data_IF_569464560283
#
_entry.id   IF_569464560283
#
_cell.length_a   1.000
_cell.length_b   1.000
_cell.length_c   1.000
_cell.angle_alpha   90.00
_cell.angle_beta   90.00
_cell.angle_gamma   90.00
#
_symmetry.space_group_name_H-M   'P 1'
#
loop_
_entity.id
_entity.type
_entity.pdbx_description
1 polymer ?
#
# COMPACT_ATOMS: atom_id res chain seq x y z
N UNK A 1 -5.39 1.11 -3.89
CA UNK A 1 -4.56 -0.52 -2.90
C UNK A 1 -3.59 -0.58 -3.85
N UNK A 2 -1.89 -0.62 -3.30
CA UNK A 2 -0.94 -0.82 -3.75
C UNK A 2 0.20 -1.98 -3.66
N UNK A 3 0.30 -2.65 -4.08
CA UNK A 3 0.75 -3.97 -3.97
C UNK A 3 2.53 -4.25 -4.62
N UNK A 4 3.35 -4.42 -3.00
CA UNK A 4 4.93 -4.31 -3.70
C UNK A 4 5.23 -5.76 -3.47
N UNK A 5 6.41 -6.06 -4.68
CA UNK A 5 7.18 -7.08 -4.82
C UNK A 5 6.39 -8.58 -5.24
N UNK A 6 5.65 -8.04 -6.53
CA UNK A 6 4.71 -9.51 -6.71
C UNK A 6 4.89 -9.77 -8.07
N UNK A 7 5.11 -10.63 -8.10
CA UNK A 7 6.41 -11.60 -8.97
C UNK A 7 5.15 -11.76 -10.26
N UNK A 8 3.74 -10.92 -10.11
CA UNK A 8 2.85 -10.90 -11.42
C UNK A 8 2.07 -9.89 -11.38
N UNK A 9 2.78 -8.51 -12.21
CA UNK A 9 2.69 -7.49 -11.83
C UNK A 9 1.36 -6.83 -12.90
N UNK A 10 0.94 -7.62 -14.08
CA UNK A 10 0.64 -8.06 -15.26
C UNK A 10 -1.42 -8.25 -14.29
N UNK A 11 -1.20 -9.14 -13.41
CA UNK A 11 -2.54 -9.44 -12.91
C UNK A 11 -2.93 -8.67 -11.82
N UNK A 12 -1.82 -7.81 -11.50
CA UNK A 12 -2.06 -7.02 -10.24
C UNK A 12 -2.74 -5.64 -10.69
N UNK A 13 -2.39 -5.47 -12.08
CA UNK A 13 -2.68 -4.21 -13.20
C UNK A 13 -4.44 -4.20 -13.41
N UNK A 14 -4.66 -5.91 -13.81
CA UNK A 14 -6.07 -6.29 -14.33
C UNK A 14 -7.12 -5.93 -13.15
N UNK A 15 -6.08 -5.97 -11.96
CA UNK A 15 -7.52 -6.26 -10.93
C UNK A 15 -7.45 -4.66 -10.57
N UNK A 16 -7.48 -3.96 -11.30
CA UNK A 16 -7.38 -2.45 -10.66
C UNK A 16 -6.58 -1.87 -9.43
N UNK A 17 -5.35 -2.61 -9.19
CA UNK A 17 -4.41 -2.03 -8.11
C UNK A 17 -3.46 -1.65 -8.96
N UNK A 18 -2.26 -1.12 -8.30
CA UNK A 18 -1.03 -0.69 -9.46
C UNK A 18 0.00 -1.64 -8.24
N UNK A 19 0.88 -2.16 -8.97
CA UNK A 19 2.35 -3.19 -8.50
C UNK A 19 3.30 -1.75 -8.19
N UNK A 20 3.48 -2.18 -6.98
CA UNK A 20 5.35 -1.61 -7.10
C UNK A 20 6.40 -2.45 -7.20
N UNK A 21 7.67 -2.24 -7.33
CA UNK A 21 8.70 -3.25 -7.05
C UNK A 21 9.33 -3.00 -5.36
N UNK A 22 9.16 -1.91 -4.57
CA UNK A 22 9.58 -1.86 -3.67
C UNK A 22 8.21 -0.59 -2.20
N UNK A 23 9.13 -1.03 -1.41
CA UNK A 23 8.34 0.45 -0.27
C UNK A 23 8.66 2.06 -0.88
N UNK A 24 9.90 2.12 -1.51
CA UNK A 24 10.49 3.51 -2.01
C UNK A 24 9.20 3.92 -2.51
N UNK A 25 9.11 3.09 -3.79
CA UNK A 25 7.85 3.38 -5.37
C UNK A 25 6.69 3.40 -4.96
N UNK A 26 6.26 2.80 -3.88
CA UNK A 26 4.75 2.46 -3.33
C UNK A 26 4.60 3.69 -2.51
N UNK A 27 5.47 4.34 -1.76
CA UNK A 27 5.48 5.96 -0.90
C UNK A 27 5.94 6.78 -2.07
N UNK A 28 6.18 6.68 -3.46
CA UNK A 28 6.43 7.94 -3.96
C UNK A 28 5.23 7.77 -4.83
N UNK A 29 4.68 7.23 -5.17
CA UNK A 29 2.95 6.57 -5.63
C UNK A 29 1.98 7.38 -5.14
N UNK A 30 2.24 7.28 -3.66
CA UNK A 30 0.74 7.48 -2.94
C UNK A 30 1.12 8.90 -2.57
N UNK A 31 2.46 9.68 -2.19
CA UNK A 31 3.06 10.95 -2.34
C UNK A 31 2.69 11.71 -3.71
N UNK A 32 2.83 11.39 -5.00
CA UNK A 32 2.06 12.17 -6.15
C UNK A 32 0.35 12.15 -6.42
N UNK A 33 -0.16 11.16 -5.71
CA UNK A 33 -1.79 11.17 -5.82
C UNK A 33 -2.52 11.97 -4.61
N UNK A 34 -1.83 11.98 -3.15
CA UNK A 34 -1.60 12.83 -2.51
C UNK A 34 -1.10 13.84 -1.35
N UNK A 35 -0.16 13.95 -1.76
CA UNK A 35 1.31 14.69 -1.44
C UNK A 35 2.07 14.17 -0.27
N UNK A 36 2.84 15.22 -0.20
CA UNK A 36 4.04 14.87 1.05
C UNK A 36 3.64 14.77 2.53
N UNK A 37 2.67 15.43 2.99
CA UNK A 37 2.10 15.64 4.19
C UNK A 37 1.56 14.86 4.71
N UNK A 38 1.74 12.96 5.31
CA UNK A 38 0.59 12.29 5.56
C UNK A 38 0.93 11.51 6.51
N UNK A 39 -0.14 11.02 7.41
CA UNK A 39 -0.20 10.27 8.32
C UNK A 39 -0.02 8.91 8.35
N UNK A 40 1.15 8.10 8.98
CA UNK A 40 1.05 6.98 8.35
C UNK A 40 1.02 6.26 10.12
N UNK A 41 -0.27 5.01 9.59
CA UNK A 41 -0.45 3.42 10.21
C UNK A 41 0.38 2.64 9.56
N UNK A 42 1.34 1.50 10.73
CA UNK A 42 1.67 0.64 10.24
C UNK A 42 1.53 -0.52 11.35
N UNK A 43 0.93 -1.41 10.32
CA UNK A 43 0.85 -2.73 10.52
C UNK A 43 1.61 -3.80 10.54
N UNK A 44 2.49 -4.03 10.96
CA UNK A 44 3.67 -5.13 10.79
C UNK A 44 2.73 -6.55 11.18
N UNK A 45 2.10 -7.12 11.43
CA UNK A 45 1.80 -8.62 10.69
C UNK A 45 -0.57 -8.33 11.16
N UNK A 46 -1.04 -7.97 9.98
CA UNK A 46 -1.88 -7.44 9.56
C UNK A 46 -3.02 -8.59 9.56
N UNK A 47 -2.12 -9.77 9.61
CA UNK A 47 -3.56 -10.94 9.78
C UNK A 47 -3.75 -11.14 11.49
N UNK A 48 -2.87 -10.68 12.11
CA UNK A 48 -2.79 -11.08 13.56
C UNK A 48 -2.93 -9.94 14.68
N UNK A 49 -3.85 -8.73 14.15
CA UNK A 49 -4.33 -7.70 14.44
C UNK A 49 -5.47 -6.95 14.18
N UNK A 50 -6.22 -7.02 15.29
CA UNK A 50 -8.03 -6.31 14.58
C UNK A 50 -7.72 -5.12 14.84
N UNK A 51 -8.20 -4.47 14.05
CA UNK A 51 -8.31 -2.91 14.30
C UNK A 51 -9.67 -2.43 15.39
N UNK A 52 -9.44 -2.25 15.91
CA UNK A 52 -11.28 -1.55 17.09
C UNK A 52 -10.85 0.16 16.65
N UNK A 53 -12.06 0.67 16.51
CA UNK A 53 -12.63 2.01 16.29
C UNK A 53 -13.17 2.15 17.52
N UNK A 54 -12.39 2.85 18.13
CA UNK A 54 -13.14 4.16 19.45
C UNK A 54 -13.72 5.20 19.38
N UNK A 55 -14.86 5.39 19.55
CA UNK A 55 -15.80 6.51 19.25
C UNK A 55 -15.60 7.94 20.83
#
# INVERSE_FOLDING_TARGET
MIIVDSLVPEIIRDTKMIPAKNMEEAFEIVKNDLGSNLDLILIPKSLSTLPIIQK
#
